data_IF_693310517680
#
_entry.id   IF_693310517680
#
_cell.length_a   1.000
_cell.length_b   1.000
_cell.length_c   1.000
_cell.angle_alpha   90.00
_cell.angle_beta   90.00
_cell.angle_gamma   90.00
#
_symmetry.space_group_name_H-M   'P 1'
#
loop_
_entity.id
_entity.type
_entity.pdbx_description
1 polymer ?
#
# COMPACT_ATOMS: atom_id res chain seq x y z
N UNK A 1 -7.67 -37.38 24.41
CA UNK A 1 -7.54 -36.11 25.06
C UNK A 1 -7.72 -35.28 24.07
N UNK A 2 -8.67 -34.11 23.82
CA UNK A 2 -8.37 -33.35 22.98
C UNK A 2 -6.69 -32.11 23.46
N UNK A 3 -6.07 -32.02 22.18
CA UNK A 3 -4.72 -30.87 22.49
C UNK A 3 -5.15 -29.47 22.12
N UNK A 4 -4.58 -28.30 22.88
CA UNK A 4 -4.97 -26.86 22.41
C UNK A 4 -3.60 -26.50 22.48
N UNK A 5 -3.35 -25.51 21.26
CA UNK A 5 -1.92 -24.80 21.11
C UNK A 5 -2.93 -23.57 21.74
N UNK A 6 -1.82 -22.33 23.00
CA UNK A 6 -1.61 -21.40 23.13
C UNK A 6 -0.44 -20.79 22.99
N UNK A 7 -0.64 -20.14 22.10
CA UNK A 7 0.73 -18.56 21.69
C UNK A 7 -0.17 -17.22 21.79
N UNK A 8 -0.19 -16.70 22.26
CA UNK A 8 -0.45 -14.94 22.09
C UNK A 8 0.30 -13.91 22.59
N UNK A 9 -0.18 -12.79 21.52
CA UNK A 9 0.89 -11.25 21.97
C UNK A 9 0.23 -10.42 22.96
N UNK A 10 -0.88 -10.82 22.67
CA UNK A 10 -2.12 -10.15 23.62
C UNK A 10 -2.70 -11.20 24.72
N UNK A 11 -2.29 -10.98 25.99
CA UNK A 11 -2.94 -11.83 26.83
C UNK A 11 -4.46 -11.56 26.93
N UNK A 12 -4.99 -10.42 26.76
CA UNK A 12 -6.48 -10.09 27.27
C UNK A 12 -7.42 -11.24 27.00
N UNK A 13 -7.97 -11.94 28.19
CA UNK A 13 -9.30 -13.01 28.21
C UNK A 13 -8.37 -14.49 28.48
N UNK A 14 -7.16 -14.39 28.05
CA UNK A 14 -6.43 -15.71 28.00
C UNK A 14 -6.86 -17.06 29.13
N UNK A 15 -6.46 -16.46 30.22
CA UNK A 15 -6.49 -17.03 31.73
C UNK A 15 -8.04 -17.33 31.80
N UNK A 16 -8.93 -16.99 31.79
CA UNK A 16 -10.08 -17.49 31.89
C UNK A 16 -10.99 -18.54 30.41
N UNK A 17 -10.44 -18.21 29.36
CA UNK A 17 -10.64 -18.92 28.41
C UNK A 17 -9.83 -20.48 28.74
N UNK A 18 -8.29 -20.48 28.88
CA UNK A 18 -7.51 -21.35 28.85
C UNK A 18 -7.95 -22.72 30.27
N UNK A 19 -8.70 -21.57 31.59
CA UNK A 19 -9.45 -22.64 32.47
C UNK A 19 -10.31 -23.22 32.33
N UNK A 20 -11.45 -22.89 31.19
CA UNK A 20 -12.66 -23.35 30.53
C UNK A 20 -12.01 -24.19 29.40
N UNK A 21 -11.36 -24.40 28.60
CA UNK A 21 -10.66 -25.33 27.87
C UNK A 21 -10.62 -26.33 29.28
N UNK A 22 -9.95 -26.22 30.13
CA UNK A 22 -9.07 -26.88 31.19
C UNK A 22 -10.47 -28.19 31.32
N UNK A 23 -11.43 -27.48 32.09
CA UNK A 23 -12.59 -27.42 32.13
C UNK A 23 -13.36 -29.04 31.59
N UNK A 24 -13.25 -28.52 30.17
CA UNK A 24 -13.91 -29.28 28.51
C UNK A 24 -13.37 -30.13 28.39
N UNK A 25 -11.63 -30.48 29.49
CA UNK A 25 -10.65 -31.75 29.29
C UNK A 25 -10.41 -31.84 28.05
N UNK A 26 -9.43 -30.11 27.18
CA UNK A 26 -8.38 -30.24 27.01
C UNK A 26 -7.21 -29.93 27.53
N UNK A 27 -5.54 -30.83 26.42
CA UNK A 27 -4.80 -30.72 27.19
C UNK A 27 -4.26 -29.45 26.34
N UNK A 28 -3.59 -28.51 27.59
CA UNK A 28 -2.79 -27.25 27.20
C UNK A 28 -1.58 -27.03 26.66
N UNK A 29 -1.12 -26.92 25.66
CA UNK A 29 0.24 -26.71 25.49
C UNK A 29 0.58 -25.24 25.20
N UNK A 30 1.96 -24.50 25.82
CA UNK A 30 1.92 -23.35 25.43
C UNK A 30 3.80 -22.59 25.47
N UNK A 31 3.74 -21.57 25.14
CA UNK A 31 5.35 -21.38 25.15
C UNK A 31 5.40 -19.85 25.66
N UNK A 32 6.99 -19.64 25.91
CA UNK A 32 7.18 -17.99 26.08
C UNK A 32 6.29 -17.37 27.11
N UNK A 33 6.24 -16.01 26.99
CA UNK A 33 5.08 -14.98 27.77
C UNK A 33 3.50 -15.80 28.07
N UNK A 34 3.24 -16.40 27.12
CA UNK A 34 1.72 -17.18 27.30
C UNK A 34 2.05 -18.31 28.30
N UNK A 35 2.42 -19.55 28.35
CA UNK A 35 3.21 -20.48 29.43
C UNK A 35 3.24 -20.13 30.37
N UNK A 36 3.54 -18.53 31.03
CA UNK A 36 4.14 -17.61 32.03
C UNK A 36 3.05 -17.50 32.67
N UNK A 37 2.31 -16.63 32.21
CA UNK A 37 0.63 -16.22 32.60
C UNK A 37 0.13 -17.28 32.77
N UNK A 38 -0.04 -18.42 32.13
CA UNK A 38 -1.14 -19.40 32.62
C UNK A 38 -0.73 -20.09 33.93
N UNK A 39 0.61 -20.24 33.58
CA UNK A 39 1.43 -20.75 35.19
C UNK A 39 0.99 -19.76 36.38
N UNK A 40 1.08 -18.60 36.37
CA UNK A 40 1.25 -18.00 37.47
C UNK A 40 -0.66 -17.96 37.80
N UNK A 41 -1.26 -18.33 36.79
CA UNK A 41 -2.95 -17.92 37.37
C UNK A 41 -3.47 -19.77 37.80
N UNK A 42 -2.28 -20.66 37.95
CA UNK A 42 -2.29 -21.91 37.93
C UNK A 42 -3.36 -23.12 37.00
N UNK A 43 -3.29 -22.36 35.93
CA UNK A 43 -3.79 -23.24 34.96
C UNK A 43 -2.64 -24.35 34.44
N UNK A 44 -3.51 -25.69 34.40
CA UNK A 44 -2.69 -27.15 33.83
C UNK A 44 -2.06 -26.51 32.59
N UNK A 45 -0.77 -26.59 32.06
CA UNK A 45 -0.14 -25.89 31.41
C UNK A 45 1.04 -26.68 30.71
N UNK A 46 0.75 -27.27 29.48
CA UNK A 46 2.04 -27.98 29.25
C UNK A 46 3.24 -27.43 28.01
N UNK A 47 4.53 -27.31 27.84
CA UNK A 47 5.91 -27.27 27.17
C UNK A 47 5.80 -27.56 25.37
N UNK A 48 5.59 -26.26 24.35
CA UNK A 48 5.86 -26.89 23.34
C UNK A 48 6.97 -28.09 23.15
N UNK A 49 8.10 -27.83 24.04
CA UNK A 49 9.10 -28.61 23.59
C UNK A 49 8.74 -29.76 24.05
N UNK A 50 7.44 -30.32 25.02
CA UNK A 50 7.29 -31.29 25.19
C UNK A 50 6.37 -32.23 23.87
N UNK A 51 6.23 -31.37 23.45
CA UNK A 51 5.32 -31.64 21.81
C UNK A 51 6.43 -32.31 20.71
N UNK A 52 7.34 -31.31 20.83
CA UNK A 52 8.23 -31.39 19.93
C UNK A 52 9.92 -32.07 20.59
N UNK A 53 9.91 -32.46 21.38
CA UNK A 53 11.23 -33.11 22.02
C UNK A 53 12.44 -32.21 21.54
N UNK A 54 12.33 -30.74 21.37
CA UNK A 54 12.84 -30.27 20.62
C UNK A 54 13.31 -28.74 21.31
N UNK A 55 14.56 -28.56 21.94
CA UNK A 55 14.96 -27.63 22.63
C UNK A 55 14.73 -26.04 21.37
N UNK A 56 14.58 -25.24 22.24
CA UNK A 56 14.54 -23.56 21.83
C UNK A 56 15.71 -22.78 21.37
N UNK A 57 16.07 -22.90 20.20
CA UNK A 57 17.37 -22.32 19.41
C UNK A 57 17.26 -20.93 18.56
N UNK A 58 18.01 -19.96 18.54
CA UNK A 58 18.23 -18.99 17.50
C UNK A 58 17.30 -17.75 18.33
N UNK A 59 17.24 -17.66 19.29
CA UNK A 59 16.73 -17.10 20.63
C UNK A 59 15.06 -17.15 20.22
N UNK A 60 14.49 -18.45 20.11
CA UNK A 60 13.25 -18.11 19.86
C UNK A 60 12.55 -18.32 18.28
N UNK A 61 13.58 -18.41 17.19
CA UNK A 61 13.16 -18.00 15.89
C UNK A 61 12.58 -19.37 15.39
N UNK A 62 12.93 -20.73 15.87
CA UNK A 62 12.77 -22.02 15.51
C UNK A 62 11.62 -23.03 17.07
N UNK A 63 10.89 -22.14 17.36
CA UNK A 63 10.28 -22.81 18.50
C UNK A 63 9.38 -23.98 18.49
N UNK A 64 8.60 -23.90 16.88
CA UNK A 64 7.30 -24.08 17.16
C UNK A 64 7.18 -24.82 15.55
N UNK A 65 8.07 -24.60 14.61
CA UNK A 65 8.83 -24.88 13.12
C UNK A 65 8.68 -26.30 13.29
N UNK A 66 8.28 -27.15 13.58
CA UNK A 66 8.37 -28.68 13.85
C UNK A 66 7.36 -29.69 13.70
N UNK A 67 7.78 -30.17 12.83
CA UNK A 67 6.86 -31.65 12.21
C UNK A 67 5.93 -32.00 12.90
N UNK A 68 6.01 -32.50 14.82
CA UNK A 68 5.18 -32.80 15.69
C UNK A 68 4.31 -31.82 15.98
N UNK A 69 4.19 -30.37 15.75
CA UNK A 69 3.24 -29.33 15.54
C UNK A 69 2.51 -29.55 14.43
N UNK A 70 2.81 -29.60 13.07
CA UNK A 70 2.40 -28.52 11.66
C UNK A 70 1.73 -30.31 11.30
N UNK A 71 2.16 -31.46 11.76
CA UNK A 71 1.79 -32.66 11.64
C UNK A 71 0.49 -32.83 12.01
N UNK A 72 0.78 -33.15 13.75
CA UNK A 72 -0.80 -32.53 14.84
C UNK A 72 -1.80 -31.94 14.56
N UNK A 73 -1.51 -30.55 13.36
CA UNK A 73 -2.27 -29.73 12.66
C UNK A 73 -2.96 -30.22 11.36
N UNK A 74 -2.21 -30.04 11.04
CA UNK A 74 -2.68 -30.70 9.47
C UNK A 74 -2.83 -32.16 8.68
N UNK A 75 -3.05 -32.98 9.57
CA UNK A 75 -3.54 -34.63 8.99
C UNK A 75 -4.47 -33.94 9.01
N UNK A 76 -5.40 -34.68 7.93
CA UNK A 76 -6.84 -35.00 7.21
C UNK A 76 -6.94 -35.96 7.99
N UNK A 77 -7.73 -36.02 8.82
CA UNK A 77 -8.66 -36.65 9.58
C UNK A 77 -9.91 -37.51 9.21
N UNK A 78 -9.85 -37.65 7.93
CA UNK A 78 -10.59 -38.26 7.12
C UNK A 78 -9.94 -38.99 6.12
N UNK A 79 -8.49 -39.25 6.06
CA UNK A 79 -7.31 -40.07 5.42
C UNK A 79 -6.82 -41.36 6.22
N UNK A 80 -7.02 -42.26 6.17
CA UNK A 80 -6.28 -43.29 7.23
C UNK A 80 -4.55 -43.30 6.93
N UNK A 81 -4.60 -42.79 6.15
CA UNK A 81 -2.73 -42.94 5.47
C UNK A 81 -1.98 -41.77 6.08
N UNK A 82 -3.21 -40.79 6.68
CA UNK A 82 -2.42 -39.45 7.18
C UNK A 82 -2.14 -40.04 8.99
N UNK A 83 -3.18 -40.70 9.82
CA UNK A 83 -3.38 -41.13 10.97
C UNK A 83 -1.97 -42.21 11.10
N UNK A 84 -1.97 -43.11 10.01
CA UNK A 84 -1.12 -43.40 10.40
C UNK A 84 0.51 -43.60 10.09
N UNK A 85 0.90 -42.38 9.07
CA UNK A 85 2.04 -41.47 9.11
C UNK A 85 1.76 -40.97 10.70
N UNK A 86 1.01 -40.39 11.37
CA UNK A 86 1.49 -39.63 12.25
C UNK A 86 1.06 -40.12 13.99
N UNK A 87 0.97 -41.71 13.79
CA UNK A 87 0.67 -43.12 14.85
C UNK A 87 2.41 -43.48 14.85
N UNK A 88 2.59 -43.79 13.43
CA UNK A 88 4.61 -44.24 12.96
C UNK A 88 5.17 -43.02 13.55
N UNK A 89 5.62 -41.87 13.70
CA UNK A 89 6.38 -40.95 13.91
C UNK A 89 5.55 -40.21 15.08
N UNK A 90 4.74 -41.19 16.09
CA UNK A 90 4.72 -40.76 17.41
C UNK A 90 4.16 -38.95 17.27
N UNK A 91 3.32 -38.77 16.77
CA UNK A 91 2.69 -37.35 16.31
C UNK A 91 1.50 -37.38 17.04
N UNK A 92 1.06 -36.43 17.74
CA UNK A 92 -0.31 -36.53 18.46
C UNK A 92 -0.95 -35.41 17.48
N UNK A 93 -2.45 -35.70 17.30
CA UNK A 93 -3.21 -34.90 17.03
C UNK A 93 -3.46 -33.21 17.97
N UNK A 94 -3.60 -32.05 17.01
CA UNK A 94 -3.96 -31.05 17.75
C UNK A 94 -5.24 -30.29 16.66
N UNK A 95 -6.21 -30.33 18.09
CA UNK A 95 -7.75 -29.75 17.48
C UNK A 95 -7.62 -28.36 17.69
N UNK A 96 -7.20 -27.44 18.25
CA UNK A 96 -7.07 -25.82 18.51
C UNK A 96 -6.20 -25.27 18.60
N UNK A 97 -5.77 -24.46 17.91
CA UNK A 97 -4.46 -23.45 17.98
C UNK A 97 -5.49 -22.15 18.11
N UNK A 98 -4.94 -21.53 19.64
CA UNK A 98 -4.84 -20.06 19.59
C UNK A 98 -4.05 -19.49 19.27
N UNK A 99 -3.68 -17.85 18.35
CA UNK A 99 -2.25 -17.63 18.35
C UNK A 99 -2.55 -16.13 17.57
N UNK A 100 -2.56 -15.20 18.59
CA UNK A 100 -2.61 -13.90 18.11
C UNK A 100 -1.12 -12.98 18.05
N UNK A 101 -0.69 -12.72 16.39
CA UNK A 101 0.48 -12.13 16.43
C UNK A 101 0.55 -10.89 17.32
N UNK A 102 2.38 -10.97 17.38
CA UNK A 102 3.01 -9.75 17.80
C UNK A 102 2.20 -8.05 16.96
N UNK A 103 2.28 -7.05 17.19
CA UNK A 103 1.37 -6.04 16.37
C UNK A 103 2.84 -5.40 16.09
N UNK A 104 3.13 -6.00 14.61
CA UNK A 104 4.32 -5.75 13.88
C UNK A 104 3.58 -4.11 12.94
N UNK A 105 2.43 -3.90 13.17
CA UNK A 105 2.10 -2.61 12.42
C UNK A 105 1.88 -1.40 13.53
N UNK A 106 1.88 -1.97 14.96
CA UNK A 106 2.24 -0.99 16.16
C UNK A 106 3.32 -0.81 16.69
N UNK A 107 4.41 -1.72 16.11
CA UNK A 107 5.63 -1.65 16.42
C UNK A 107 6.87 -0.67 15.77
N UNK A 108 6.02 -0.18 14.44
CA UNK A 108 6.66 0.06 13.37
C UNK A 108 6.00 1.63 12.99
N UNK A 109 4.85 1.35 13.71
CA UNK A 109 4.48 3.22 14.19
C UNK A 109 5.29 4.08 14.85
N UNK A 110 6.22 3.15 15.62
CA UNK A 110 7.38 4.25 16.59
C UNK A 110 8.32 4.29 15.51
N UNK A 111 8.66 6.10 15.66
CA UNK A 111 9.40 6.58 14.22
C UNK A 111 10.72 6.27 14.74
N UNK A 112 11.15 5.60 15.96
CA UNK A 112 12.57 5.23 16.65
C UNK A 112 13.13 3.81 16.15
N UNK A 113 11.90 2.95 15.79
CA UNK A 113 12.03 1.63 15.12
C UNK A 113 13.30 1.79 13.82
N UNK A 114 13.94 1.02 14.18
CA UNK A 114 15.33 0.65 13.01
C UNK A 114 14.37 -0.51 12.24
N UNK A 115 15.29 -0.34 10.52
CA UNK A 115 14.96 -1.91 9.96
C UNK A 115 15.15 -3.18 10.62
N UNK A 116 16.61 -2.68 11.27
CA UNK A 116 16.88 -4.05 12.20
C UNK A 116 15.82 -4.49 12.99
N UNK A 117 15.20 -3.16 13.82
CA UNK A 117 13.92 -4.15 14.93
C UNK A 117 12.72 -4.39 14.40
N UNK A 118 12.21 -3.40 13.31
CA UNK A 118 11.37 -4.34 12.15
C UNK A 118 11.85 -5.62 12.34
N UNK A 119 12.90 -6.20 11.39
CA UNK A 119 13.33 -7.17 11.00
C UNK A 119 13.21 -8.38 12.25
N UNK A 120 13.28 -7.69 13.68
CA UNK A 120 13.52 -8.81 14.39
C UNK A 120 11.76 -9.37 14.99
N UNK A 121 11.22 -8.36 14.89
CA UNK A 121 9.65 -8.08 15.11
C UNK A 121 8.82 -8.96 13.64
N UNK A 122 9.37 -10.05 12.84
CA UNK A 122 8.82 -10.07 12.34
C UNK A 122 8.71 -11.99 12.57
N UNK A 123 7.31 -11.84 12.77
CA UNK A 123 6.73 -13.79 13.52
C UNK A 123 6.49 -14.61 12.20
N UNK A 124 7.34 -15.69 12.40
CA UNK A 124 7.04 -16.57 10.92
C UNK A 124 6.95 -17.82 12.00
N UNK A 125 6.48 -18.09 13.13
CA UNK A 125 5.92 -19.54 13.70
C UNK A 125 4.28 -19.26 13.77
N UNK A 126 4.21 -18.00 14.49
CA UNK A 126 2.66 -17.41 14.71
C UNK A 126 1.86 -17.61 13.41
N UNK A 127 2.05 -17.25 12.22
CA UNK A 127 1.70 -16.95 10.94
C UNK A 127 1.37 -18.30 10.77
N UNK A 128 2.85 -19.28 10.37
CA UNK A 128 2.99 -20.52 9.57
C UNK A 128 1.68 -21.26 10.59
N UNK A 129 1.44 -21.38 12.30
CA UNK A 129 0.66 -22.41 12.67
C UNK A 129 -0.75 -21.66 12.57
N UNK A 130 -1.25 -20.73 12.28
CA UNK A 130 -2.18 -20.01 12.28
C UNK A 130 -2.80 -20.70 10.60
N UNK A 131 -1.98 -20.46 9.55
CA UNK A 131 -2.35 -20.57 8.37
C UNK A 131 -2.46 -22.34 8.33
N UNK A 132 -1.66 -23.03 8.95
CA UNK A 132 -2.03 -24.45 9.10
C UNK A 132 -3.31 -24.58 9.39
N UNK A 133 -3.85 -24.61 10.67
CA UNK A 133 -4.85 -24.78 11.51
C UNK A 133 -5.78 -24.16 11.19
N UNK A 134 -5.53 -23.09 9.66
CA UNK A 134 -7.20 -22.63 8.97
C UNK A 134 -6.98 -23.37 7.79
N UNK A 135 -6.10 -24.07 7.34
CA UNK A 135 -6.09 -24.93 6.09
C UNK A 135 -7.07 -26.15 6.65
N UNK A 136 -6.50 -26.88 8.01
CA UNK A 136 -7.61 -27.61 8.31
C UNK A 136 -8.91 -27.59 9.19
N UNK A 137 -9.33 -26.65 8.80
CA UNK A 137 -10.41 -26.01 9.60
C UNK A 137 -12.10 -26.91 9.54
N UNK A 138 -11.46 -28.11 9.00
CA UNK A 138 -12.56 -29.32 9.03
C UNK A 138 -12.47 -29.79 10.49
N UNK A 139 -11.19 -30.06 10.87
CA UNK A 139 -10.73 -30.88 12.34
C UNK A 139 -10.05 -30.30 13.11
N UNK A 140 -9.19 -28.68 13.00
CA UNK A 140 -8.87 -27.77 13.29
C UNK A 140 -9.69 -26.38 13.93
N UNK A 141 -10.07 -26.15 15.04
CA UNK A 141 -10.37 -25.01 15.27
C UNK A 141 -9.26 -24.03 15.45
N UNK A 142 -9.39 -22.77 14.95
CA UNK A 142 -8.28 -21.77 15.02
C UNK A 142 -8.97 -20.56 15.38
N UNK A 143 -8.29 -19.78 16.55
CA UNK A 143 -8.84 -18.57 16.93
C UNK A 143 -7.54 -17.39 16.82
N UNK A 144 -7.63 -16.24 16.63
CA UNK A 144 -7.12 -14.78 16.76
C UNK A 144 -7.74 -13.47 17.17
N UNK A 145 -8.71 -13.61 17.21
CA UNK A 145 -9.50 -12.74 17.96
C UNK A 145 -9.44 -12.72 19.69
N UNK A 146 -9.20 -12.48 20.60
CA UNK A 146 -9.82 -12.58 22.30
C UNK A 146 -11.36 -12.43 22.18
N UNK A 147 -12.01 -11.58 21.33
CA UNK A 147 -13.24 -11.42 21.18
C UNK A 147 -14.01 -12.77 21.05
N UNK A 148 -13.52 -13.27 20.50
CA UNK A 148 -13.97 -15.01 19.91
C UNK A 148 -13.94 -16.26 20.94
N UNK A 149 -13.36 -15.76 22.45
CA UNK A 149 -13.36 -16.55 23.27
C UNK A 149 -14.57 -17.38 24.01
N UNK A 150 -15.43 -16.46 24.29
CA UNK A 150 -16.59 -16.35 24.81
C UNK A 150 -17.43 -17.75 23.82
N UNK A 151 -17.37 -16.96 22.59
CA UNK A 151 -18.53 -17.37 22.46
C UNK A 151 -17.83 -19.60 21.43
N UNK A 152 -16.89 -19.76 21.49
CA UNK A 152 -16.13 -20.85 21.43
C UNK A 152 -16.50 -21.46 22.51
N UNK A 153 -16.31 -20.92 23.37
CA UNK A 153 -16.21 -22.04 24.53
C UNK A 153 -17.75 -22.12 25.21
N UNK A 154 -18.62 -21.24 24.32
CA UNK A 154 -20.04 -21.35 24.78
C UNK A 154 -20.98 -22.38 23.18
N UNK A 155 -20.48 -22.52 22.30
CA UNK A 155 -20.26 -23.41 21.35
C UNK A 155 -19.96 -25.05 21.57
N UNK A 156 -18.60 -25.33 22.42
CA UNK A 156 -18.13 -26.51 22.41
C UNK A 156 -18.75 -27.27 23.93
N UNK A 157 -19.28 -26.01 25.13
CA UNK A 157 -20.54 -26.92 25.92
C UNK A 157 -21.78 -27.14 25.59
N UNK A 158 -22.21 -26.71 23.93
CA UNK A 158 -23.32 -26.80 23.39
C UNK A 158 -23.53 -27.89 21.97
N UNK A 159 -22.31 -28.21 22.12
CA UNK A 159 -22.19 -28.94 20.87
C UNK A 159 -22.32 -28.13 19.55
N UNK A 160 -21.56 -27.27 19.70
CA UNK A 160 -22.24 -26.19 18.29
C UNK A 160 -21.12 -25.48 17.87
N UNK A 161 -20.27 -26.42 17.71
CA UNK A 161 -18.58 -25.93 17.35
C UNK A 161 -18.34 -26.79 15.96
N UNK A 162 -19.54 -26.76 14.51
CA UNK A 162 -19.33 -27.18 13.70
C UNK A 162 -18.45 -26.45 12.16
N UNK A 163 -18.91 -26.87 11.67
CA UNK A 163 -17.99 -27.32 10.53
C UNK A 163 -17.92 -25.16 9.77
N UNK A 164 -19.41 -24.59 9.40
CA UNK A 164 -19.78 -23.20 9.27
C UNK A 164 -18.87 -22.89 9.95
N UNK A 165 -19.33 -22.93 11.72
CA UNK A 165 -18.22 -21.74 12.37
C UNK A 165 -17.15 -22.21 12.55
N UNK A 166 -16.50 -23.35 12.15
CA UNK A 166 -14.88 -22.91 12.12
C UNK A 166 -14.21 -22.63 10.75
N UNK A 167 -15.68 -22.73 9.66
CA UNK A 167 -14.68 -22.00 8.62
C UNK A 167 -14.48 -20.44 8.74
N UNK A 168 -16.07 -19.90 9.68
CA UNK A 168 -15.86 -18.30 9.93
C UNK A 168 -14.72 -17.72 10.33
N UNK A 169 -13.83 -18.59 11.70
CA UNK A 169 -12.90 -18.45 12.32
C UNK A 169 -11.99 -18.68 11.61
N UNK A 170 -11.55 -19.35 10.46
CA UNK A 170 -10.63 -19.82 9.18
C UNK A 170 -10.66 -18.00 8.57
N UNK A 171 -11.95 -17.94 7.52
CA UNK A 171 -11.66 -16.40 6.80
C UNK A 171 -11.05 -15.65 8.14
N UNK A 172 -11.40 -15.22 9.18
CA UNK A 172 -10.81 -14.41 10.59
C UNK A 172 -9.29 -14.17 10.42
N UNK A 173 -8.89 -15.68 10.45
CA UNK A 173 -7.29 -15.90 10.18
C UNK A 173 -6.25 -15.63 9.14
N UNK A 174 -7.05 -15.66 7.98
CA UNK A 174 -6.62 -15.78 6.63
C UNK A 174 -6.15 -14.05 6.46
N UNK A 175 -7.72 -13.36 6.96
CA UNK A 175 -7.72 -12.09 6.90
C UNK A 175 -6.72 -11.45 8.07
N UNK A 176 -6.48 -11.64 9.23
CA UNK A 176 -5.37 -11.46 9.93
C UNK A 176 -4.25 -11.70 9.25
N UNK A 177 -3.72 -12.68 8.81
CA UNK A 177 -2.56 -12.99 8.22
C UNK A 177 -2.30 -12.12 6.63
N UNK A 178 -3.46 -11.98 6.22
CA UNK A 178 -2.98 -10.73 5.07
C UNK A 178 -2.64 -9.61 5.67
N UNK A 179 -3.70 -9.11 6.61
CA UNK A 179 -3.16 -7.50 7.08
C UNK A 179 -1.47 -7.39 7.94
N UNK A 180 -1.33 -8.85 8.24
CA UNK A 180 0.05 -8.69 8.99
C UNK A 180 1.04 -8.64 8.02
N UNK A 181 1.14 -9.19 6.79
CA UNK A 181 2.16 -9.49 5.59
C UNK A 181 1.95 -8.25 5.00
N UNK A 182 0.70 -7.96 4.70
CA UNK A 182 0.46 -6.55 3.99
C UNK A 182 1.37 -5.21 4.73
N UNK A 183 1.40 -5.12 6.25
CA UNK A 183 1.65 -4.54 7.24
C UNK A 183 3.62 -4.25 7.00
N UNK A 184 4.14 -5.63 7.09
CA UNK A 184 5.14 -6.09 6.61
C UNK A 184 5.72 -4.94 5.09
N UNK A 185 5.09 -5.84 4.21
CA UNK A 185 5.20 -4.81 2.73
C UNK A 185 5.18 -3.79 2.70
N UNK A 186 4.47 -2.54 3.32
CA UNK A 186 4.04 -1.23 3.22
C UNK A 186 5.41 -0.68 3.93
N UNK A 187 6.07 -1.34 5.23
CA UNK A 187 6.98 -1.00 5.66
C UNK A 187 8.33 -0.90 5.24
N UNK A 188 8.45 -2.17 4.45
CA UNK A 188 9.65 -2.10 3.50
C UNK A 188 9.66 -1.71 2.20
N UNK A 189 8.53 -1.33 2.05
CA UNK A 189 8.13 -0.61 0.28
C UNK A 189 8.39 0.93 0.21
N UNK A 190 8.63 1.35 1.71
CA UNK A 190 8.32 2.50 1.97
C UNK A 190 7.27 3.24 1.04
N UNK A 191 5.96 2.71 0.91
CA UNK A 191 5.21 3.20 -0.45
C UNK A 191 4.62 4.35 0.32
N UNK A 192 4.16 4.83 1.06
CA UNK A 192 3.88 5.59 2.29
C UNK A 192 4.83 7.09 2.80
N UNK A 193 4.55 8.02 2.18
CA UNK A 193 5.06 9.20 2.27
C UNK A 193 3.95 10.29 3.19
N UNK A 194 4.11 10.33 4.28
CA UNK A 194 3.45 11.49 5.40
C UNK A 194 3.84 12.59 4.30
N UNK A 195 2.52 13.39 4.13
CA UNK A 195 2.47 14.76 3.59
C UNK A 195 2.60 15.57 5.03
N UNK A 196 2.85 16.98 4.79
CA UNK A 196 2.73 17.77 5.96
C UNK A 196 0.93 18.39 6.12
N UNK A 197 0.20 18.12 5.35
CA UNK A 197 -1.50 18.23 5.84
C UNK A 197 -1.85 18.25 4.27
N UNK A 198 -3.24 17.60 3.79
CA UNK A 198 -4.04 17.35 3.34
C UNK A 198 -4.04 19.02 2.68
N UNK A 199 -5.77 19.13 1.50
CA UNK A 199 -5.63 20.07 0.80
C UNK A 199 -6.12 21.06 1.59
N UNK A 200 -6.29 20.70 2.56
CA UNK A 200 -6.66 22.05 3.83
C UNK A 200 -5.54 21.39 5.15
N UNK A 201 -4.59 22.87 5.96
CA UNK A 201 -4.12 22.72 7.08
C UNK A 201 -4.61 21.36 8.33
N UNK A 202 -5.86 21.33 8.21
CA UNK A 202 -6.36 20.34 9.36
C UNK A 202 -6.77 19.25 8.98
N UNK A 203 -6.46 18.76 7.43
CA UNK A 203 -6.57 17.39 7.21
C UNK A 203 -5.11 17.10 7.26
N UNK A 204 -4.78 15.36 7.79
CA UNK A 204 -3.81 14.86 8.08
C UNK A 204 -3.39 14.15 6.38
N UNK A 205 -2.43 13.82 5.74
CA UNK A 205 -2.63 13.15 4.24
C UNK A 205 -1.23 12.40 4.23
N UNK A 206 -1.21 11.56 3.13
CA UNK A 206 -0.32 10.71 2.65
C UNK A 206 -0.32 10.77 1.40
N UNK A 207 1.15 10.61 0.58
CA UNK A 207 1.11 9.88 -0.84
C UNK A 207 1.99 8.56 -0.81
N UNK A 208 0.10 7.58 -1.23
CA UNK A 208 0.48 6.18 -1.62
C UNK A 208 1.25 5.66 -3.16
N UNK A 209 2.55 5.77 -3.01
CA UNK A 209 2.94 5.00 -4.36
C UNK A 209 2.49 3.88 -4.57
N UNK A 210 2.15 3.72 -5.82
CA UNK A 210 1.95 1.95 -5.80
C UNK A 210 2.31 1.56 -7.53
N UNK A 211 3.19 2.45 -8.12
CA UNK A 211 4.29 2.49 -8.91
C UNK A 211 5.72 3.31 -8.84
N UNK A 212 6.63 2.66 -9.50
CA UNK A 212 7.61 3.76 -9.17
C UNK A 212 8.43 3.60 -10.43
N UNK A 213 7.39 3.73 -11.75
CA UNK A 213 7.34 4.22 -13.43
C UNK A 213 8.08 5.36 -13.34
N UNK A 214 9.47 5.73 -14.70
CA UNK A 214 9.89 6.84 -14.29
C UNK A 214 8.85 7.74 -15.01
N UNK A 215 8.04 7.31 -15.62
CA UNK A 215 7.12 8.68 -16.31
C UNK A 215 5.80 8.60 -15.39
N UNK A 216 5.77 8.51 -14.10
CA UNK A 216 4.76 8.77 -13.16
C UNK A 216 5.30 10.03 -12.23
N UNK A 217 4.13 11.03 -12.09
CA UNK A 217 4.43 11.23 -10.82
C UNK A 217 5.11 11.09 -9.43
N UNK A 218 4.88 9.33 -9.24
CA UNK A 218 5.15 8.76 -8.71
C UNK A 218 6.35 7.99 -8.60
N UNK A 219 7.54 7.94 -9.92
CA UNK A 219 8.62 8.13 -10.12
C UNK A 219 9.54 8.99 -10.34
N UNK A 220 8.91 9.91 -10.31
CA UNK A 220 9.77 11.85 -10.20
C UNK A 220 10.94 11.54 -9.57
N UNK A 221 11.94 12.09 -10.21
CA UNK A 221 13.40 12.52 -9.52
C UNK A 221 12.82 13.82 -8.66
N UNK A 222 12.67 14.42 -7.67
CA UNK A 222 12.94 15.50 -7.24
C UNK A 222 14.19 16.01 -7.00
N UNK A 223 14.96 17.09 -7.88
CA UNK A 223 15.99 17.47 -8.15
C UNK A 223 16.43 18.74 -7.19
N UNK A 224 15.37 18.98 -6.89
CA UNK A 224 15.66 20.66 -5.46
C UNK A 224 14.63 20.99 -5.18
N UNK A 225 14.40 21.43 -3.87
CA UNK A 225 13.30 22.36 -3.64
C UNK A 225 12.50 21.13 -2.02
N UNK A 226 11.86 21.66 -1.29
CA UNK A 226 10.98 21.00 -0.06
C UNK A 226 10.42 19.88 -0.85
N UNK A 227 9.91 19.21 0.28
CA UNK A 227 8.66 17.79 -0.11
C UNK A 227 7.78 18.88 -0.61
N UNK A 228 6.88 17.83 -1.84
CA UNK A 228 5.62 17.97 -2.28
C UNK A 228 4.56 18.03 -1.61
N UNK A 229 3.54 19.54 -1.60
CA UNK A 229 2.41 18.83 -0.74
C UNK A 229 1.66 18.77 -1.55
N UNK A 230 0.24 18.01 -1.09
CA UNK A 230 -0.94 17.24 -1.58
C UNK A 230 -0.97 18.19 -2.48
N UNK A 231 -1.65 19.37 -2.61
CA UNK A 231 -1.82 20.41 -4.23
C UNK A 231 -1.02 20.52 -4.88
N UNK A 232 0.45 20.42 -4.22
CA UNK A 232 1.12 20.37 -5.27
C UNK A 232 1.21 19.33 -6.13
N UNK A 233 0.90 17.44 -5.44
CA UNK A 233 0.95 16.50 -6.24
C UNK A 233 -0.36 16.81 -7.40
N UNK A 234 -1.24 17.47 -6.98
CA UNK A 234 -2.82 16.87 -7.38
C UNK A 234 -2.35 18.15 -8.49
N UNK A 235 -2.11 19.06 -8.51
CA UNK A 235 -1.31 20.17 -9.75
C UNK A 235 -0.49 19.42 -10.43
N UNK A 236 0.82 19.44 -9.91
CA UNK A 236 1.52 18.50 -10.81
C UNK A 236 0.96 17.65 -12.00
N UNK A 237 0.18 16.32 -11.08
CA UNK A 237 -0.06 14.95 -11.91
C UNK A 237 -1.16 15.68 -12.95
N UNK A 238 -1.94 16.69 -12.94
CA UNK A 238 -2.70 17.44 -14.28
C UNK A 238 -1.89 17.98 -14.97
N UNK A 239 -0.89 18.78 -14.58
CA UNK A 239 0.06 19.38 -15.39
C UNK A 239 0.91 18.49 -16.23
N UNK A 240 1.07 17.20 -15.65
CA UNK A 240 2.02 15.86 -16.57
C UNK A 240 0.96 15.74 -17.38
N UNK A 241 -0.01 15.09 -17.12
CA UNK A 241 -1.27 14.63 -17.62
C UNK A 241 -1.32 15.14 -19.28
N UNK A 242 -1.29 16.79 -18.65
CA UNK A 242 -1.71 17.61 -20.40
C UNK A 242 -0.48 17.79 -21.26
N UNK A 243 0.73 17.86 -20.53
CA UNK A 243 1.80 18.34 -21.40
C UNK A 243 2.30 17.21 -22.10
N UNK A 244 1.56 15.88 -21.76
CA UNK A 244 2.35 15.03 -22.06
C UNK A 244 1.42 14.09 -23.31
N UNK A 245 0.18 14.99 -23.86
CA UNK A 245 -0.58 14.81 -25.24
C UNK A 245 -0.17 15.55 -26.28
N UNK A 246 0.93 16.67 -25.94
CA UNK A 246 1.48 17.10 -27.10
C UNK A 246 2.71 16.59 -27.85
N UNK A 247 2.69 16.03 -28.87
CA UNK A 247 3.87 15.37 -29.34
C UNK A 247 4.91 16.79 -30.24
N UNK A 248 4.62 17.81 -30.05
CA UNK A 248 5.38 18.89 -30.18
C UNK A 248 5.59 19.95 -29.13
N UNK A 249 6.80 20.75 -28.84
CA UNK A 249 7.37 21.32 -27.80
C UNK A 249 5.96 22.22 -27.35
N UNK A 250 5.83 21.92 -25.64
CA UNK A 250 4.75 22.04 -24.92
C UNK A 250 4.98 22.46 -23.70
N UNK A 251 4.15 23.91 -23.48
CA UNK A 251 4.39 24.04 -22.13
C UNK A 251 2.84 24.18 -21.38
N UNK A 252 2.69 23.89 -20.10
CA UNK A 252 1.43 23.59 -19.53
C UNK A 252 1.40 24.50 -18.31
N UNK A 253 0.60 25.47 -17.88
CA UNK A 253 0.52 26.37 -15.93
C UNK A 253 -0.92 25.44 -15.74
N UNK A 254 -0.68 25.09 -14.54
CA UNK A 254 -1.39 24.87 -13.56
C UNK A 254 -1.76 25.61 -12.35
N UNK A 255 -2.76 25.66 -12.13
CA UNK A 255 -2.86 26.28 -10.25
C UNK A 255 -4.66 26.00 -10.22
N UNK A 256 -4.65 25.03 -9.05
CA UNK A 256 -5.55 24.53 -8.10
C UNK A 256 -6.19 23.76 -8.88
N UNK A 257 -5.72 22.73 -10.14
CA UNK A 257 -5.83 22.32 -10.97
C UNK A 257 -6.54 22.31 -12.13
N UNK A 258 -6.78 24.09 -12.17
CA UNK A 258 -7.10 24.28 -13.88
C UNK A 258 -5.63 24.40 -14.21
N UNK A 259 -5.75 24.60 -15.81
CA UNK A 259 -4.64 24.85 -16.67
C UNK A 259 -5.28 26.94 -16.59
N UNK A 260 -4.23 26.99 -16.28
CA UNK A 260 -4.59 28.62 -16.80
C UNK A 260 -3.66 29.18 -17.85
N UNK A 261 -2.42 28.17 -18.49
CA UNK A 261 -2.17 28.57 -19.87
C UNK A 261 -1.59 27.24 -20.17
N UNK A 262 -1.69 26.99 -21.72
CA UNK A 262 -1.14 25.88 -22.33
C UNK A 262 -0.77 26.25 -23.74
N UNK A 263 0.58 26.70 -24.00
CA UNK A 263 1.47 26.46 -25.04
C UNK A 263 2.03 25.95 -26.03
N UNK A 264 1.83 25.70 -27.43
CA UNK A 264 2.19 24.87 -28.70
C UNK A 264 3.54 26.00 -29.29
N UNK A 265 4.56 25.32 -29.26
CA UNK A 265 5.44 26.47 -30.92
C UNK A 265 6.72 25.18 -31.47
N UNK A 266 7.53 25.71 -32.36
CA UNK A 266 8.69 24.72 -32.98
C UNK A 266 9.48 24.79 -31.95
N UNK A 267 9.69 25.43 -30.72
CA UNK A 267 10.61 25.74 -29.58
C UNK A 267 9.79 25.39 -28.13
N UNK A 268 10.60 24.52 -26.89
CA UNK A 268 9.86 25.29 -25.59
C UNK A 268 9.93 26.23 -25.25
N UNK A 269 10.99 27.45 -25.56
CA UNK A 269 10.88 28.46 -24.85
C UNK A 269 9.55 29.04 -25.70
N UNK A 270 9.53 29.48 -26.60
CA UNK A 270 7.93 29.71 -27.49
C UNK A 270 7.27 29.47 -26.64
N UNK A 271 7.12 27.86 -26.41
CA UNK A 271 5.59 27.34 -26.07
C UNK A 271 5.52 27.65 -24.62
N UNK A 272 6.58 28.18 -24.16
CA UNK A 272 6.75 28.45 -22.29
C UNK A 272 6.02 29.70 -22.21
N UNK A 273 6.50 30.75 -23.74
CA UNK A 273 5.62 32.12 -23.56
C UNK A 273 4.48 32.06 -24.04
N UNK A 274 4.15 31.43 -24.82
CA UNK A 274 3.12 31.12 -25.47
C UNK A 274 1.69 31.02 -24.14
N UNK A 275 2.40 29.75 -23.25
CA UNK A 275 1.87 29.59 -22.31
C UNK A 275 1.65 31.05 -21.02
N UNK A 276 2.76 31.24 -20.86
CA UNK A 276 2.62 32.61 -19.84
C UNK A 276 2.11 33.76 -20.66
N UNK A 277 1.88 34.18 -21.41
CA UNK A 277 1.40 34.95 -22.57
C UNK A 277 -0.59 35.01 -21.97
N UNK A 278 -0.72 33.75 -21.94
CA UNK A 278 -2.45 33.36 -21.71
C UNK A 278 -2.60 33.97 -20.62
N UNK A 279 -2.20 33.65 -19.11
CA UNK A 279 -2.77 34.76 -18.56
C UNK A 279 -1.17 34.41 -17.44
N UNK A 280 -0.39 35.76 -17.66
CA UNK A 280 0.44 36.43 -16.63
C UNK A 280 0.44 36.27 -15.22
N UNK A 281 -1.18 36.68 -14.79
CA UNK A 281 -1.55 36.37 -13.26
C UNK A 281 -1.67 35.39 -12.84
N UNK A 282 -2.22 34.56 -13.58
CA UNK A 282 -2.71 33.33 -12.69
C UNK A 282 -1.34 32.24 -12.39
N UNK A 283 -0.10 32.55 -13.63
CA UNK A 283 0.88 31.33 -13.16
C UNK A 283 1.95 31.67 -12.15
N UNK A 284 1.97 32.75 -11.35
CA UNK A 284 2.16 33.53 -10.32
C UNK A 284 1.87 32.32 -9.16
N UNK A 285 2.91 31.53 -8.75
CA UNK A 285 2.57 30.29 -7.26
C UNK A 285 2.14 29.16 -8.27
N UNK A 286 1.60 29.10 -9.28
CA UNK A 286 1.64 28.05 -10.35
C UNK A 286 2.71 27.13 -10.58
N UNK A 287 2.08 25.71 -10.99
CA UNK A 287 3.08 24.62 -11.25
C UNK A 287 3.38 24.57 -12.99
N UNK A 288 4.53 24.72 -13.59
CA UNK A 288 4.85 24.31 -15.33
C UNK A 288 5.85 23.42 -15.05
N UNK A 289 4.67 22.04 -16.27
CA UNK A 289 5.27 21.37 -16.81
C UNK A 289 5.56 21.38 -18.58
N UNK A 290 6.69 21.26 -19.18
CA UNK A 290 7.48 21.02 -19.89
C UNK A 290 7.47 19.67 -20.92
N UNK A 291 6.90 19.16 -22.01
CA UNK A 291 7.68 18.03 -22.03
C UNK A 291 8.62 18.14 -23.35
N UNK A 292 9.97 19.17 -23.41
CA UNK A 292 11.25 18.91 -23.44
C UNK A 292 11.94 19.20 -22.12
N UNK A 293 13.62 19.64 -22.68
CA UNK A 293 14.63 19.65 -21.80
C UNK A 293 14.39 20.92 -21.52
N UNK A 294 15.06 21.67 -20.13
CA UNK A 294 15.23 22.69 -19.74
C UNK A 294 16.37 23.14 -19.89
N UNK A 295 17.15 23.89 -20.76
CA UNK A 295 18.22 24.94 -20.92
C UNK A 295 18.42 26.06 -19.80
N UNK A 296 19.77 26.32 -20.06
CA UNK A 296 19.68 27.94 -19.30
C UNK A 296 19.15 29.20 -19.43
N UNK A 297 18.68 29.19 -20.89
CA UNK A 297 17.79 30.42 -21.25
C UNK A 297 16.26 30.35 -20.81
N UNK A 298 15.68 29.58 -20.88
CA UNK A 298 14.27 28.84 -20.46
C UNK A 298 14.26 28.70 -18.92
N UNK A 299 15.36 28.29 -18.27
CA UNK A 299 15.79 28.52 -16.65
C UNK A 299 15.80 29.90 -16.31
N UNK A 300 16.13 30.77 -17.33
CA UNK A 300 16.16 32.32 -16.55
C UNK A 300 15.07 32.80 -16.60
N UNK A 301 14.01 32.63 -17.88
CA UNK A 301 12.81 32.88 -18.33
C UNK A 301 11.73 32.35 -16.74
N UNK A 302 11.88 31.07 -16.39
CA UNK A 302 11.40 30.44 -15.78
C UNK A 302 11.34 30.42 -14.17
N UNK A 303 12.96 30.84 -13.80
CA UNK A 303 13.30 31.83 -12.73
C UNK A 303 12.73 33.39 -12.58
N UNK A 304 12.25 33.85 -13.15
CA UNK A 304 11.86 35.15 -13.24
C UNK A 304 10.64 35.45 -12.63
N UNK A 305 10.00 33.90 -12.45
CA UNK A 305 8.59 34.95 -11.49
C UNK A 305 8.60 33.84 -10.69
N UNK A 306 7.20 33.93 -9.99
CA UNK A 306 7.37 32.86 -8.39
C UNK A 306 6.48 31.60 -8.74
N UNK A 307 7.33 30.12 -9.06
CA UNK A 307 6.44 28.89 -9.10
C UNK A 307 6.87 28.01 -8.51
N UNK A 308 5.89 27.11 -7.88
CA UNK A 308 6.02 25.90 -6.70
C UNK A 308 6.99 24.87 -7.27
N UNK A 309 6.35 24.47 -8.59
CA UNK A 309 6.78 23.26 -9.12
C UNK A 309 7.13 23.38 -10.64
N UNK A 310 8.26 22.88 -11.41
CA UNK A 310 8.72 22.88 -12.11
C UNK A 310 9.28 21.28 -13.00
N UNK A 311 7.85 20.82 -14.18
CA UNK A 311 8.31 19.65 -14.09
C UNK A 311 8.93 19.96 -15.97
N UNK A 312 9.95 18.62 -16.17
CA UNK A 312 10.16 18.45 -17.53
C UNK A 312 11.43 16.58 -17.52
N UNK A 313 11.50 16.18 -18.86
CA UNK A 313 12.14 15.14 -19.03
C UNK A 313 13.61 15.28 -18.62
N UNK A 314 13.85 16.44 -18.85
CA UNK A 314 15.51 17.02 -17.85
C UNK A 314 15.74 18.25 -17.77
N UNK A 315 16.92 18.37 -16.91
CA UNK A 315 17.33 19.52 -16.70
C UNK A 315 18.68 19.43 -17.12
N UNK A 316 19.46 20.13 -17.91
CA UNK A 316 21.04 20.99 -17.75
C UNK A 316 20.98 21.07 -16.08
N UNK A 317 22.54 20.95 -16.50
CA UNK A 317 23.35 21.38 -15.00
C UNK A 317 23.03 22.97 -14.45
N UNK A 318 23.26 23.89 -16.10
CA UNK A 318 22.96 25.01 -15.90
C UNK A 318 21.86 25.75 -15.62
N UNK A 319 21.26 24.86 -15.83
CA UNK A 319 20.00 25.12 -15.90
C UNK A 319 19.52 25.03 -14.37
N UNK A 320 19.71 23.44 -13.47
CA UNK A 320 19.80 23.38 -12.23
C UNK A 320 20.35 24.57 -11.20
N UNK A 321 21.49 25.33 -11.87
CA UNK A 321 22.44 26.30 -10.88
C UNK A 321 21.60 27.65 -10.95
N UNK A 322 20.87 27.69 -11.82
CA UNK A 322 19.86 28.77 -12.30
C UNK A 322 18.49 28.72 -11.63
N UNK A 323 17.89 27.34 -11.40
CA UNK A 323 16.68 27.51 -10.87
C UNK A 323 16.58 27.41 -9.82
N UNK A 324 17.53 26.22 -9.19
CA UNK A 324 17.70 26.33 -7.56
C UNK A 324 18.64 27.31 -6.48
N UNK A 325 18.69 28.52 -6.93
CA UNK A 325 18.45 30.03 -6.27
C UNK A 325 17.54 30.34 -5.38
N UNK A 326 16.75 29.80 -6.08
CA UNK A 326 15.06 29.65 -5.07
C UNK A 326 14.85 28.54 -4.17
N UNK A 327 14.98 28.62 -3.36
CA UNK A 327 15.02 27.60 -2.11
C UNK A 327 14.34 26.58 -2.12
N UNK A 328 12.81 26.91 -2.43
CA UNK A 328 11.77 26.12 -2.30
C UNK A 328 10.89 25.42 -3.46
N UNK A 329 11.51 26.33 -4.78
CA UNK A 329 11.36 25.47 -6.15
C UNK A 329 11.42 24.20 -6.15
N UNK A 330 10.23 22.99 -6.42
CA UNK A 330 10.66 21.85 -6.49
C UNK A 330 10.82 21.88 -8.19
N UNK A 331 11.92 21.04 -8.26
CA UNK A 331 12.35 20.74 -9.80
C UNK A 331 12.23 19.08 -10.26
N UNK A 332 11.12 18.66 -11.04
CA UNK A 332 10.99 17.59 -11.32
C UNK A 332 11.20 16.79 -12.65
N UNK A 333 12.18 16.11 -12.61
CA UNK A 333 12.49 15.41 -14.08
C UNK A 333 11.91 14.19 -13.91
N UNK A 334 11.01 13.78 -14.92
CA UNK A 334 9.78 12.78 -15.82
C UNK A 334 10.01 12.19 -17.01
N UNK A 335 10.07 11.42 -17.24
CA UNK A 335 10.05 10.27 -18.20
C UNK A 335 8.55 10.68 -18.97
N UNK A 336 8.39 11.43 -20.48
CA UNK A 336 7.02 11.94 -20.93
C UNK A 336 6.45 10.77 -21.59
N UNK A 337 6.92 9.23 -21.48
CA UNK A 337 6.31 8.21 -22.29
C UNK A 337 4.58 8.39 -21.62
N UNK A 338 4.07 8.37 -22.45
CA UNK A 338 2.59 7.61 -22.44
C UNK A 338 2.64 6.10 -21.97
N UNK A 339 1.85 5.99 -20.70
CA UNK A 339 1.19 4.54 -21.26
C UNK A 339 -0.03 4.14 -20.93
N UNK A 340 -0.89 3.64 -22.27
CA UNK A 340 -2.30 3.65 -22.44
C UNK A 340 -2.68 1.95 -21.63
N UNK A 341 -1.91 1.28 -20.81
CA UNK A 341 -2.11 0.39 -19.55
C UNK A 341 -2.72 0.54 -18.65
N UNK A 342 -1.98 2.36 -17.95
CA UNK A 342 -2.70 2.63 -17.15
C UNK A 342 -3.96 2.92 -16.89
N UNK A 343 -4.59 2.49 -15.22
CA UNK A 343 -6.31 2.89 -15.47
C UNK A 343 -5.95 3.75 -14.21
N UNK A 344 -7.07 5.04 -14.32
CA UNK A 344 -7.37 6.05 -13.71
C UNK A 344 -8.40 5.18 -12.49
N UNK A 345 -8.12 5.51 -11.19
CA UNK A 345 -8.70 5.57 -10.04
C UNK A 345 -9.65 6.78 -9.18
N UNK A 346 -10.80 6.45 -9.43
CA UNK A 346 -11.51 7.78 -8.68
C UNK A 346 -12.25 7.55 -7.62
N UNK A 347 -12.21 8.10 -6.39
CA UNK A 347 -13.18 8.16 -4.94
C UNK A 347 -14.15 7.92 -5.03
N UNK A 348 -15.19 7.08 -4.43
CA UNK A 348 -16.70 7.49 -4.41
C UNK A 348 -17.10 7.40 -2.81
N UNK A 349 -18.23 7.93 -2.32
CA UNK A 349 -18.30 7.32 -1.18
C UNK A 349 -18.68 5.55 -0.76
N UNK A 350 -17.53 5.24 0.21
CA UNK A 350 -17.61 3.67 0.25
C UNK A 350 -17.24 2.72 -0.78
N UNK A 351 -16.21 3.11 -1.74
CA UNK A 351 -15.33 2.20 -2.84
C UNK A 351 -15.31 3.25 -3.78
N UNK A 352 -14.77 2.66 -5.11
CA UNK A 352 -14.02 3.52 -6.05
C UNK A 352 -14.53 3.07 -7.57
N UNK A 353 -13.81 3.79 -8.36
CA UNK A 353 -14.63 3.35 -9.98
C UNK A 353 -13.36 3.35 -10.71
N UNK A 354 -13.09 2.92 -11.75
CA UNK A 354 -12.12 2.31 -12.75
C UNK A 354 -12.40 2.30 -13.82
N UNK A 355 -11.77 3.18 -14.58
CA UNK A 355 -11.57 3.71 -15.98
C UNK A 355 -10.04 3.75 -16.46
N UNK A 356 -10.42 3.46 -17.86
CA UNK A 356 -9.09 3.63 -18.90
C UNK A 356 -8.47 4.89 -18.93
N UNK A 357 -7.32 5.29 -19.01
CA UNK A 357 -7.01 7.08 -19.30
C UNK A 357 -7.35 7.62 -20.77
N UNK A 358 -7.85 8.73 -20.66
CA UNK A 358 -7.73 9.03 -21.90
C UNK A 358 -6.69 9.96 -22.58
N UNK A 359 -6.20 8.64 -23.18
CA UNK A 359 -5.21 9.59 -23.74
C UNK A 359 -5.44 9.70 -25.68
N UNK A 360 -6.67 10.18 -25.78
CA UNK A 360 -6.78 10.14 -27.15
C UNK A 360 -6.48 10.99 -27.87
N UNK A 361 -6.26 11.47 -28.66
CA UNK A 361 -5.81 12.60 -29.29
C UNK A 361 -6.88 12.71 -30.28
N UNK A 362 -7.68 14.01 -30.23
CA UNK A 362 -8.70 13.93 -31.38
C UNK A 362 -7.83 14.47 -32.77
N UNK A 363 -8.12 14.18 -34.32
CA UNK A 363 -7.63 14.22 -35.34
C UNK A 363 -8.80 14.93 -36.24
N UNK A 364 -8.67 16.13 -36.94
CA UNK A 364 -9.25 16.78 -37.64
C UNK A 364 -9.71 15.31 -38.62
N UNK A 365 -9.68 14.47 -39.26
CA UNK A 365 -9.96 13.90 -40.23
C UNK A 365 -11.58 12.89 -39.26
N UNK A 366 -11.25 12.99 -38.24
CA UNK A 366 -12.10 12.49 -37.09
C UNK A 366 -13.74 13.73 -37.05
N UNK A 367 -13.13 14.92 -37.69
CA UNK A 367 -14.16 16.10 -37.45
C UNK A 367 -15.43 16.08 -38.41
N UNK A 368 -16.50 17.05 -38.70
CA UNK A 368 -17.33 17.10 -39.39
C UNK A 368 -17.62 18.73 -39.55
N UNK A 369 -17.61 19.39 -40.27
CA UNK A 369 -17.60 20.82 -40.72
C UNK A 369 -19.35 20.84 -40.63
N UNK A 370 -19.91 21.28 -39.93
CA UNK A 370 -21.71 22.00 -40.21
C UNK A 370 -21.77 23.00 -40.30
N UNK A 371 -20.73 24.13 -41.19
CA UNK A 371 -21.02 25.59 -41.25
C UNK A 371 -20.68 25.57 -42.77
N UNK A 372 -21.51 26.51 -43.30
CA UNK A 372 -20.92 26.56 -44.72
C UNK A 372 -19.87 27.15 -45.36
N UNK A 373 -19.06 28.02 -44.18
CA UNK A 373 -17.77 28.38 -44.32
C UNK A 373 -16.65 27.13 -43.70
N UNK A 374 -16.07 26.49 -44.75
CA UNK A 374 -14.68 25.77 -43.19
C UNK A 374 -13.61 27.03 -42.42
N UNK A 375 -13.28 26.64 -42.00
CA UNK A 375 -12.42 26.68 -41.06
C UNK A 375 -10.47 27.27 -41.57
N UNK A 376 -10.18 27.98 -41.57
CA UNK A 376 -8.65 28.17 -42.21
C UNK A 376 -7.70 27.20 -41.17
N UNK A 377 -6.48 26.99 -42.17
CA UNK A 377 -5.57 26.26 -41.21
C UNK A 377 -5.25 26.49 -40.10
N UNK A 378 -5.16 27.85 -39.68
CA UNK A 378 -5.06 28.61 -38.11
C UNK A 378 -6.00 28.42 -37.44
N UNK A 379 -7.01 28.50 -37.70
CA UNK A 379 -8.34 28.05 -37.08
C UNK A 379 -8.74 26.29 -37.01
N UNK A 380 -8.31 25.93 -37.09
CA UNK A 380 -7.68 24.29 -37.18
C UNK A 380 -6.82 23.83 -36.32
N UNK A 381 -6.10 24.76 -36.29
CA UNK A 381 -4.77 24.71 -35.64
C UNK A 381 -5.07 25.07 -34.17
N UNK A 382 -6.12 26.44 -33.81
CA UNK A 382 -6.40 26.92 -32.66
C UNK A 382 -7.72 25.91 -31.99
N UNK A 383 -8.61 24.99 -32.65
CA UNK A 383 -9.57 24.34 -32.67
C UNK A 383 -9.32 23.29 -31.75
N UNK A 384 -8.11 22.15 -32.33
CA UNK A 384 -7.52 21.30 -32.21
C UNK A 384 -7.00 21.91 -30.91
N UNK A 385 -6.24 22.50 -30.75
CA UNK A 385 -5.39 22.76 -29.08
C UNK A 385 -5.89 23.07 -27.99
N UNK A 386 -7.11 23.79 -28.42
CA UNK A 386 -8.64 24.12 -27.63
C UNK A 386 -9.18 22.19 -27.10
N UNK A 387 -9.33 22.16 -27.77
CA UNK A 387 -10.13 20.25 -27.48
C UNK A 387 -9.24 19.49 -26.77
N UNK A 388 -8.09 19.58 -26.79
CA UNK A 388 -6.63 18.88 -26.41
C UNK A 388 -6.34 19.64 -25.10
N UNK A 389 -6.27 21.04 -25.37
CA UNK A 389 -6.42 21.31 -23.88
C UNK A 389 -7.69 21.22 -22.58
N UNK A 390 -8.78 20.82 -23.42
CA UNK A 390 -10.20 20.84 -22.52
C UNK A 390 -10.57 19.11 -22.15
N UNK A 391 -9.14 18.39 -22.93
CA UNK A 391 -9.72 16.64 -22.17
C UNK A 391 -9.62 16.68 -20.99
N UNK A 392 -9.21 17.54 -20.18
CA UNK A 392 -8.46 17.11 -18.71
C UNK A 392 -9.25 17.52 -17.86
N UNK A 393 -10.37 18.32 -17.83
CA UNK A 393 -11.45 19.07 -17.06
C UNK A 393 -12.22 18.40 -16.21
#
# INVERSE_FOLDING_TARGET
MKKAILSVSNKSGIVPFAQSLTELGYELYSTGGTKKALVEADVPVKSISDLTQFEEIMDGRVKTLHPSVHGGILADRNKPEHLEQLKEQQIDLIDMVVVNLYPFKETVANPDVTESDAIENIDIGGPTMLRAAAKNFKHVTTIVHPADYNEVIDRIKNDQLDETYRKSLMVKVFDHTNEYDAAIVEFFKNSKETLRYGENPQQTASFVRTSNAAHTLAGAKQLHGKQLSYNNIKDADAALALVKQFDQPAAVAVKHMNPCGVGVADTIEQAYQHAFEADDQSIFGGIVALNRAVDTKLAESLHGIFLEVIIAPKFTQDALDVLSKKKNIRLLEIDMTIDNSEQEIVSVSGGYLVQDKDNVVSKREDMTVVTDVEPTEAQWDAMLLGMESSSIS
#
